data_IF_256279743691
#
_entry.id   IF_256279743691
#
_cell.length_a   1.000
_cell.length_b   1.000
_cell.length_c   1.000
_cell.angle_alpha   90.00
_cell.angle_beta   90.00
_cell.angle_gamma   90.00
#
_symmetry.space_group_name_H-M   'P 1'
#
loop_
_entity.id
_entity.type
_entity.pdbx_description
1 polymer ?
#
# COMPACT_ATOMS: atom_id res chain seq x y z
N UNK A 1 -7.61 -21.74 8.14
CA UNK A 1 -6.62 -21.70 8.88
C UNK A 1 -5.29 -20.95 8.42
N UNK A 2 -5.02 -20.44 9.47
CA UNK A 2 -3.78 -20.09 9.50
C UNK A 2 -2.80 -21.27 10.34
N UNK A 3 -1.61 -21.20 9.84
CA UNK A 3 -1.06 -22.29 10.68
C UNK A 3 0.48 -21.02 11.06
N UNK A 4 0.13 -20.62 12.18
CA UNK A 4 1.26 -19.88 12.63
C UNK A 4 2.77 -20.81 13.10
N UNK A 5 3.93 -21.12 12.66
CA UNK A 5 5.09 -21.67 13.13
C UNK A 5 5.31 -20.68 14.44
N UNK A 6 5.19 -21.02 15.51
CA UNK A 6 5.35 -20.32 16.81
C UNK A 6 6.51 -21.55 17.45
N UNK A 7 7.56 -20.37 17.43
CA UNK A 7 8.81 -21.51 18.35
C UNK A 7 9.02 -20.83 19.49
N UNK A 8 8.87 -20.77 20.92
CA UNK A 8 8.68 -20.25 21.95
C UNK A 8 10.02 -21.07 22.58
N UNK A 9 10.48 -19.25 22.81
CA UNK A 9 11.20 -19.37 24.51
C UNK A 9 12.16 -17.85 24.35
N UNK A 10 11.69 -17.09 25.26
CA UNK A 10 12.52 -16.01 25.81
C UNK A 10 12.69 -14.60 25.16
N UNK A 11 12.75 -13.63 26.00
CA UNK A 11 13.41 -12.34 25.44
C UNK A 11 14.06 -12.25 24.37
N UNK A 12 14.02 -12.36 22.94
CA UNK A 12 14.99 -11.67 22.33
C UNK A 12 14.17 -11.54 21.06
N UNK A 13 14.75 -10.87 20.21
CA UNK A 13 14.30 -10.43 18.52
C UNK A 13 14.19 -11.71 17.99
N UNK A 14 12.83 -11.14 17.21
CA UNK A 14 12.82 -12.73 16.55
C UNK A 14 12.58 -12.32 14.97
N UNK A 15 12.68 -13.30 14.64
CA UNK A 15 12.69 -13.33 12.69
C UNK A 15 11.66 -14.62 12.57
N UNK A 16 10.84 -13.76 12.50
CA UNK A 16 9.53 -14.88 11.85
C UNK A 16 8.75 -14.88 10.71
N UNK A 17 8.45 -15.87 10.27
CA UNK A 17 7.67 -16.03 9.10
C UNK A 17 5.92 -15.66 8.94
N UNK A 18 5.38 -15.11 8.06
CA UNK A 18 4.16 -15.36 8.15
C UNK A 18 3.63 -15.75 6.86
N UNK A 19 2.92 -17.16 7.09
CA UNK A 19 2.26 -17.77 5.36
C UNK A 19 0.64 -17.80 5.97
N UNK A 20 -0.01 -17.22 4.97
CA UNK A 20 -1.68 -16.61 4.97
C UNK A 20 -1.72 -17.20 4.17
N UNK A 21 -2.05 -18.83 3.80
CA UNK A 21 -2.80 -19.56 3.03
C UNK A 21 -3.83 -19.15 2.20
N UNK A 22 -4.70 -18.33 2.73
CA UNK A 22 -6.25 -17.62 1.47
C UNK A 22 -5.73 -16.54 0.52
N UNK A 23 -3.88 -16.16 0.62
CA UNK A 23 -3.88 -14.96 -0.21
C UNK A 23 -2.62 -15.38 -0.87
N UNK A 24 -1.92 -16.62 -0.75
CA UNK A 24 -0.71 -16.47 -1.40
C UNK A 24 0.47 -15.31 -1.21
N UNK A 25 0.16 -14.55 0.39
CA UNK A 25 1.20 -13.16 0.92
C UNK A 25 2.40 -13.76 1.75
N UNK A 26 3.56 -14.16 1.32
CA UNK A 26 4.59 -14.11 2.45
C UNK A 26 5.31 -13.20 2.62
N UNK A 27 4.95 -12.69 4.65
CA UNK A 27 5.71 -11.14 4.72
C UNK A 27 6.52 -11.49 5.84
N UNK A 28 7.96 -11.22 5.57
CA UNK A 28 9.24 -11.32 5.93
C UNK A 28 9.75 -9.91 6.75
N UNK A 29 10.11 -10.01 7.94
CA UNK A 29 10.00 -8.91 8.78
C UNK A 29 10.80 -9.57 10.52
N UNK A 30 11.15 -8.35 11.20
CA UNK A 30 11.09 -8.84 12.03
C UNK A 30 10.01 -8.19 13.40
N UNK A 31 10.31 -8.97 14.52
CA UNK A 31 9.19 -8.34 15.53
C UNK A 31 9.58 -8.49 16.73
N UNK A 32 9.22 -7.51 17.74
CA UNK A 32 9.54 -7.11 19.17
C UNK A 32 8.34 -6.80 19.80
N UNK A 33 8.19 -7.70 20.83
CA UNK A 33 6.98 -7.64 22.05
C UNK A 33 5.38 -8.25 20.89
N UNK A 34 5.56 -8.80 19.82
CA UNK A 34 3.93 -8.71 19.23
C UNK A 34 4.04 -7.82 18.08
N UNK A 35 4.84 -6.77 18.30
CA UNK A 35 4.81 -5.43 17.44
C UNK A 35 6.06 -5.90 15.90
N UNK A 36 5.19 -5.56 15.10
CA UNK A 36 6.36 -5.08 13.52
C UNK A 36 7.44 -4.48 13.71
N UNK A 37 8.57 -4.61 13.55
CA UNK A 37 9.63 -3.54 13.59
C UNK A 37 10.41 -3.53 12.40
N UNK A 38 11.11 -2.26 12.06
CA UNK A 38 12.44 -2.43 11.05
C UNK A 38 11.56 -2.40 9.48
N UNK A 39 12.68 -2.77 9.10
CA UNK A 39 12.26 -3.50 7.23
C UNK A 39 11.51 -4.64 6.91
N UNK A 40 9.90 -4.47 6.43
CA UNK A 40 9.41 -5.82 6.29
C UNK A 40 9.68 -5.83 4.37
N UNK A 41 9.62 -7.15 4.18
CA UNK A 41 9.94 -7.22 2.83
C UNK A 41 8.24 -8.09 2.41
N UNK A 42 7.83 -7.89 1.32
CA UNK A 42 6.78 -8.74 1.33
C UNK A 42 6.70 -9.60 -0.28
N UNK A 43 6.47 -10.96 -0.36
CA UNK A 43 6.79 -11.44 -1.19
C UNK A 43 5.62 -12.28 -2.27
N UNK A 44 4.49 -11.96 -3.33
CA UNK A 44 3.52 -12.59 -3.06
C UNK A 44 3.54 -13.40 -4.93
N UNK A 45 2.81 -14.57 -4.15
CA UNK A 45 2.64 -16.14 -5.65
C UNK A 45 1.06 -16.23 -5.80
N UNK A 46 0.73 -15.18 -6.99
CA UNK A 46 -0.87 -15.33 -7.40
C UNK A 46 -1.26 -14.03 -7.45
N UNK A 47 -2.62 -14.11 -8.21
CA UNK A 47 -3.87 -13.15 -8.11
C UNK A 47 -4.02 -12.97 -7.03
N UNK A 48 -3.60 -12.06 -5.90
CA UNK A 48 -4.71 -11.59 -4.82
C UNK A 48 -4.19 -10.07 -4.89
N UNK A 49 -5.53 -9.00 -4.33
CA UNK A 49 -5.16 -7.54 -4.10
C UNK A 49 -4.33 -7.62 -2.76
N UNK A 50 -3.22 -7.27 -2.51
CA UNK A 50 -2.53 -6.73 -1.43
C UNK A 50 -2.31 -5.54 -1.17
N UNK A 51 -3.07 -5.28 0.00
CA UNK A 51 -2.62 -3.24 0.49
C UNK A 51 -1.10 -3.62 1.20
N UNK A 52 -0.41 -2.78 0.96
CA UNK A 52 0.76 -2.51 1.90
C UNK A 52 1.75 -3.21 1.65
N UNK A 53 2.33 -3.11 0.48
CA UNK A 53 3.73 -4.10 0.46
C UNK A 53 5.43 -3.32 0.91
N UNK A 54 5.56 -4.20 2.12
CA UNK A 54 6.91 -3.50 2.70
C UNK A 54 6.70 -2.70 3.02
N UNK A 55 8.14 -1.83 3.48
CA UNK A 55 8.41 -0.71 4.38
C UNK A 55 9.04 -0.76 5.32
N UNK A 56 9.49 0.33 6.35
CA UNK A 56 9.82 0.26 7.78
C UNK A 56 8.83 0.60 8.63
N UNK A 57 8.40 -0.18 9.98
CA UNK A 57 8.03 0.23 10.79
C UNK A 57 8.59 0.69 12.21
N UNK A 58 7.68 1.50 12.89
CA UNK A 58 8.07 1.87 14.40
C UNK A 58 7.27 0.90 15.39
N UNK A 59 7.69 1.11 16.66
CA UNK A 59 6.78 0.28 17.63
C UNK A 59 5.67 0.34 18.15
N UNK A 60 5.14 1.20 17.52
CA UNK A 60 3.97 1.23 17.49
C UNK A 60 2.93 0.73 15.90
N UNK A 61 3.38 0.13 15.52
CA UNK A 61 3.18 -0.58 14.20
C UNK A 61 2.95 0.32 12.81
N UNK A 62 3.18 1.71 13.13
CA UNK A 62 2.67 2.86 12.16
C UNK A 62 3.69 2.78 10.74
N UNK A 63 3.72 2.96 9.72
CA UNK A 63 4.90 2.58 8.67
C UNK A 63 5.40 3.89 8.48
N UNK A 64 7.01 3.75 8.74
CA UNK A 64 8.20 5.28 8.67
C UNK A 64 8.35 4.68 7.58
N UNK A 65 8.45 6.06 6.71
CA UNK A 65 9.07 5.92 5.55
C UNK A 65 10.24 6.82 5.23
N UNK A 66 11.53 7.04 6.00
CA UNK A 66 12.61 8.05 6.18
C UNK A 66 13.19 7.62 4.97
N UNK A 67 12.48 8.34 3.60
CA UNK A 67 13.62 8.11 2.33
C UNK A 67 13.25 7.36 0.82
N UNK A 68 12.10 6.49 1.59
CA UNK A 68 12.03 5.22 0.15
C UNK A 68 10.74 5.37 -0.32
N UNK A 69 10.14 4.77 -1.54
CA UNK A 69 9.12 4.74 -1.81
C UNK A 69 7.91 3.80 -1.34
N UNK A 70 6.94 4.18 -0.95
CA UNK A 70 5.99 3.23 -0.61
C UNK A 70 5.78 2.45 -1.51
N UNK A 71 5.49 1.29 -1.97
CA UNK A 71 4.60 0.58 -3.09
C UNK A 71 2.93 -0.18 -2.55
N UNK A 72 1.89 0.40 -3.12
CA UNK A 72 0.87 -0.43 -2.96
C UNK A 72 1.07 -1.31 -4.43
N UNK A 73 0.27 -1.87 -4.45
CA UNK A 73 0.55 -3.02 -5.71
C UNK A 73 -0.44 -3.98 -5.71
N UNK A 74 -1.13 -3.87 -7.04
CA UNK A 74 -2.52 -4.40 -7.12
C UNK A 74 -2.46 -5.02 -8.56
N UNK A 75 -1.94 -6.78 -7.99
CA UNK A 75 -1.43 -7.93 -8.68
C UNK A 75 -2.09 -8.25 -9.55
N UNK A 76 -3.45 -7.98 -9.97
CA UNK A 76 -4.59 -8.74 -10.97
C UNK A 76 -4.60 -8.13 -11.98
N UNK A 77 -3.72 -6.60 -12.01
CA UNK A 77 -3.79 -5.53 -12.85
C UNK A 77 -2.16 -5.35 -13.30
N UNK A 78 -1.19 -5.38 -12.48
CA UNK A 78 0.11 -4.23 -12.77
C UNK A 78 -0.35 -3.03 -12.28
N UNK A 79 -0.94 -2.73 -11.48
CA UNK A 79 -1.31 -1.83 -11.13
C UNK A 79 -0.32 -1.19 -9.88
N UNK A 80 0.68 0.03 -9.61
CA UNK A 80 1.40 0.29 -8.81
C UNK A 80 1.08 1.76 -8.30
N UNK A 81 0.84 1.80 -6.95
CA UNK A 81 0.75 3.24 -6.31
C UNK A 81 1.84 3.46 -5.96
N UNK A 82 2.97 4.11 -6.11
CA UNK A 82 3.95 4.68 -5.56
C UNK A 82 3.83 6.00 -4.42
N UNK A 83 4.28 6.45 -3.07
CA UNK A 83 4.69 7.51 -2.79
C UNK A 83 5.22 7.10 -1.56
N UNK A 84 4.71 8.36 -0.67
CA UNK A 84 5.41 8.29 0.99
C UNK A 84 4.60 8.51 2.08
N UNK A 85 4.96 7.93 2.64
CA UNK A 85 4.44 7.46 4.40
C UNK A 85 5.04 8.35 5.31
N UNK A 86 4.22 8.80 6.03
CA UNK A 86 4.44 9.99 7.35
C UNK A 86 3.53 9.56 8.38
N UNK A 87 4.19 8.85 9.60
CA UNK A 87 3.41 8.39 10.58
C UNK A 87 2.08 7.46 10.15
N UNK A 88 2.78 6.55 8.94
CA UNK A 88 1.26 5.63 8.74
C UNK A 88 0.37 6.20 7.83
N UNK A 89 0.75 7.47 7.45
CA UNK A 89 -0.32 7.95 6.87
C UNK A 89 0.43 8.64 5.22
N UNK A 90 -0.32 8.68 4.10
CA UNK A 90 -0.36 8.93 2.96
C UNK A 90 0.11 10.58 2.54
N UNK A 91 1.58 11.09 1.97
CA UNK A 91 1.52 12.32 2.30
C UNK A 91 2.24 12.66 0.78
N UNK A 92 2.57 13.62 0.31
CA UNK A 92 3.24 14.43 -0.75
C UNK A 92 2.16 13.57 -2.03
N UNK A 93 3.03 13.29 -3.36
CA UNK A 93 2.89 13.22 -4.58
C UNK A 93 2.78 11.60 -4.43
N UNK A 94 1.57 11.51 -5.13
CA UNK A 94 1.79 10.30 -5.19
C UNK A 94 1.02 9.86 -6.94
N UNK A 95 2.16 9.11 -7.40
CA UNK A 95 1.56 8.34 -8.52
C UNK A 95 1.00 6.85 -8.89
N UNK A 96 -0.03 6.72 -9.73
CA UNK A 96 -0.01 5.57 -10.80
C UNK A 96 0.20 5.25 -11.74
N UNK A 97 0.78 3.73 -11.62
CA UNK A 97 1.49 3.20 -12.80
C UNK A 97 0.74 1.60 -13.29
N UNK A 98 0.76 1.56 -14.41
CA UNK A 98 0.00 0.54 -15.02
C UNK A 98 0.86 0.54 -15.71
N UNK A 99 1.57 -1.03 -15.68
CA UNK A 99 2.50 -1.57 -16.75
C UNK A 99 3.96 -1.21 -16.28
N UNK A 100 4.26 -0.64 -15.79
CA UNK A 100 5.27 0.84 -15.36
C UNK A 100 5.24 1.81 -15.63
N UNK A 101 4.08 2.26 -16.34
CA UNK A 101 3.97 3.29 -16.75
C UNK A 101 3.31 4.44 -16.31
N UNK A 102 3.45 5.44 -16.20
CA UNK A 102 2.58 6.39 -15.04
C UNK A 102 1.21 7.13 -15.98
N UNK A 103 0.13 6.40 -15.07
CA UNK A 103 -1.16 6.63 -15.92
C UNK A 103 -1.95 7.47 -14.86
N UNK A 104 -1.67 7.62 -13.25
CA UNK A 104 -2.16 8.77 -12.55
C UNK A 104 -1.85 8.87 -11.33
N UNK A 105 -2.49 9.65 -10.30
CA UNK A 105 -1.59 10.12 -8.99
C UNK A 105 -2.40 11.46 -8.82
N UNK A 106 -1.47 11.86 -8.04
CA UNK A 106 -1.82 13.45 -7.38
C UNK A 106 -1.17 13.47 -6.06
N UNK A 107 -1.38 14.89 -5.09
CA UNK A 107 -1.04 15.13 -4.24
C UNK A 107 -2.05 14.94 -2.80
N UNK A 108 -1.45 13.98 -1.81
CA UNK A 108 -2.01 14.43 -0.44
C UNK A 108 -1.15 15.24 0.61
N UNK A 109 -2.44 15.53 1.20
CA UNK A 109 -1.77 17.12 2.44
C UNK A 109 -1.08 16.21 3.61
N UNK A 110 -0.60 16.74 4.64
CA UNK A 110 0.09 16.04 5.76
C UNK A 110 -0.99 15.55 6.58
N UNK A 111 -2.46 15.49 6.32
CA UNK A 111 -3.25 14.89 7.16
C UNK A 111 -3.57 13.61 6.07
N UNK A 112 -3.35 13.29 5.01
CA UNK A 112 -3.44 12.46 4.22
C UNK A 112 -4.83 12.55 2.88
N UNK A 113 -4.97 13.66 3.27
CA UNK A 113 -5.70 13.88 2.39
C UNK A 113 -5.89 14.38 1.10
N UNK A 114 -6.30 13.63 -0.13
CA UNK A 114 -6.61 14.72 -1.34
C UNK A 114 -6.78 16.19 -1.59
N UNK A 115 -5.50 16.11 -2.57
CA UNK A 115 -6.11 17.85 -2.81
C UNK A 115 -5.45 18.07 -4.05
N UNK A 116 -6.14 19.11 -5.09
CA UNK A 116 -6.05 19.61 -6.00
C UNK A 116 -6.45 18.65 -7.24
N UNK A 117 -6.00 18.47 -8.26
CA UNK A 117 -6.18 17.61 -9.65
C UNK A 117 -5.55 16.07 -9.35
N UNK A 118 -6.46 15.29 -9.43
CA UNK A 118 -6.24 13.90 -9.48
C UNK A 118 -6.84 13.09 -10.60
N UNK A 119 -5.90 11.96 -10.98
CA UNK A 119 -6.69 10.85 -11.99
C UNK A 119 -6.46 9.50 -10.85
N UNK A 120 -7.40 9.00 -10.74
CA UNK A 120 -7.78 8.09 -9.58
C UNK A 120 -7.99 7.07 -9.97
N UNK A 121 -8.15 5.61 -9.49
CA UNK A 121 -8.70 4.44 -10.23
C UNK A 121 -10.25 4.59 -10.01
N UNK A 122 -11.17 3.83 -10.77
CA UNK A 122 -12.76 4.23 -10.56
C UNK A 122 -13.33 3.33 -9.83
N UNK A 123 -13.41 3.11 -8.30
CA UNK A 123 -13.58 1.90 -7.64
C UNK A 123 -14.47 1.05 -7.86
N UNK A 124 -15.33 1.63 -8.56
CA UNK A 124 -16.25 0.21 -8.56
C UNK A 124 -16.41 -0.76 -9.97
N UNK A 125 -15.12 -0.98 -10.61
CA UNK A 125 -15.22 -1.59 -12.16
C UNK A 125 -15.13 -3.19 -11.57
N UNK A 126 -15.32 -3.72 -12.42
CA UNK A 126 -15.33 -5.14 -12.85
C UNK A 126 -13.71 -5.62 -12.81
N UNK A 127 -12.83 -6.47 -12.41
CA UNK A 127 -11.52 -6.64 -12.60
C UNK A 127 -11.11 -7.02 -13.93
N UNK A 128 -11.64 -6.76 -14.68
CA UNK A 128 -12.03 -7.00 -16.21
C UNK A 128 -11.33 -5.80 -16.74
N UNK A 129 -11.51 -4.63 -16.49
CA UNK A 129 -11.59 -3.21 -17.19
C UNK A 129 -11.60 -2.15 -16.30
N UNK A 130 -10.06 -1.68 -15.45
CA UNK A 130 -10.24 -1.05 -14.81
C UNK A 130 -10.02 0.87 -15.76
N UNK A 131 -10.80 1.65 -15.37
CA UNK A 131 -11.22 3.10 -15.46
C UNK A 131 -10.12 4.18 -14.89
N UNK A 132 -9.70 4.98 -15.38
CA UNK A 132 -9.15 6.30 -14.73
C UNK A 132 -10.45 7.75 -14.68
N UNK A 133 -10.38 8.24 -13.58
CA UNK A 133 -11.45 9.28 -13.70
C UNK A 133 -10.63 10.49 -13.23
N UNK A 134 -10.55 11.66 -13.90
CA UNK A 134 -9.59 13.20 -13.52
C UNK A 134 -10.89 13.87 -12.45
N UNK A 135 -10.50 14.29 -12.06
CA UNK A 135 -11.22 15.49 -11.20
C UNK A 135 -10.44 16.13 -10.06
N UNK A 136 -10.90 17.22 -9.42
CA UNK A 136 -10.75 17.56 -7.98
C UNK A 136 -10.98 17.35 -6.93
N UNK A 137 -9.85 17.13 -6.20
CA UNK A 137 -9.82 16.72 -4.37
C UNK A 137 -10.21 18.26 -3.72
N UNK A 138 -10.81 18.83 -3.00
CA UNK A 138 -10.80 19.25 -1.50
C UNK A 138 -10.90 18.42 -0.27
N UNK A 139 -10.38 18.78 0.40
CA UNK A 139 -9.99 17.94 1.64
C UNK A 139 -10.65 16.55 1.64
N UNK A 140 -9.90 16.24 0.27
CA UNK A 140 -10.24 14.18 0.43
C UNK A 140 -12.11 14.42 -0.38
N UNK A 141 -12.17 15.33 -0.66
CA UNK A 141 -13.99 14.84 -1.24
C UNK A 141 -13.43 15.45 -2.76
N UNK A 142 -14.31 14.68 -3.63
CA UNK A 142 -14.28 15.42 -4.94
C UNK A 142 -15.11 16.63 -4.64
N UNK A 143 -14.21 17.56 -5.70
CA UNK A 143 -15.07 18.61 -6.00
C UNK A 143 -15.52 18.61 -7.55
N UNK A 144 -16.53 18.92 -7.41
CA UNK A 144 -17.06 19.31 -9.28
C UNK A 144 -16.93 17.88 -9.81
N UNK A 145 -17.09 17.96 -11.10
CA UNK A 145 -17.61 16.61 -12.52
C UNK A 145 -16.01 16.01 -12.41
N UNK A 146 -16.21 14.64 -12.23
CA UNK A 146 -15.32 13.92 -12.23
C UNK A 146 -15.10 13.35 -14.35
N UNK A 147 -14.03 13.09 -14.84
CA UNK A 147 -14.26 13.13 -16.38
C UNK A 147 -13.62 11.77 -16.63
N UNK A 148 -14.31 10.76 -17.16
CA UNK A 148 -13.37 9.34 -17.24
C UNK A 148 -12.57 9.93 -18.34
N UNK A 149 -11.29 8.89 -17.88
CA UNK A 149 -9.83 9.14 -19.10
C UNK A 149 -10.11 7.49 -19.77
N UNK A 150 -10.58 7.68 -21.35
CA UNK A 150 -9.78 6.18 -22.06
C UNK A 150 -8.38 6.08 -22.16
#
# INVERSE_FOLDING_TARGET
MARVLRIFQGVRLFFQYFFQISTNLLCKGKYLNNTKIGRWKNYCYGAAIIKNMGGEYDENELKMDVGEPSVDYWVLHKIILAGTYKNGIKVGTWEIKKNNHKVGGGDYDDQGRKNGQWIDIQSNFDLSKIKFIQGEYINGKKNGEFKVRS
#
